data_IF_883582221616
#
_entry.id   IF_883582221616
#
_cell.length_a   1.000
_cell.length_b   1.000
_cell.length_c   1.000
_cell.angle_alpha   90.00
_cell.angle_beta   90.00
_cell.angle_gamma   90.00
#
_symmetry.space_group_name_H-M   'P 1'
#
loop_
_entity.id
_entity.type
_entity.pdbx_description
1 polymer ?
#
# COMPACT_ATOMS: atom_id res chain seq x y z
N UNK A 1 -14.23 17.12 7.91
CA UNK A 1 -14.37 15.63 7.99
C UNK A 1 -13.95 15.09 9.36
N UNK A 2 -13.10 15.80 10.08
CA UNK A 2 -12.84 14.85 11.42
C UNK A 2 -14.26 15.91 12.59
N UNK A 3 -13.36 16.89 12.20
CA UNK A 3 -14.02 17.88 13.32
C UNK A 3 -15.54 18.54 12.78
N UNK A 4 -16.20 17.67 11.89
CA UNK A 4 -17.54 17.77 11.33
C UNK A 4 -18.60 16.49 12.29
N UNK A 5 -17.38 15.72 12.91
CA UNK A 5 -18.03 14.42 13.56
C UNK A 5 -17.71 14.52 14.94
N UNK A 6 -17.44 15.95 15.48
CA UNK A 6 -16.52 16.13 17.22
C UNK A 6 -15.50 15.71 17.63
N UNK A 7 -14.53 15.04 16.35
CA UNK A 7 -13.88 14.56 17.02
C UNK A 7 -12.28 15.35 16.70
N UNK A 8 -11.57 15.23 17.50
CA UNK A 8 -10.21 16.23 17.64
C UNK A 8 -9.69 15.57 16.23
N UNK A 9 -9.19 16.83 15.58
CA UNK A 9 -8.16 16.84 14.19
C UNK A 9 -6.89 16.95 14.92
N UNK A 10 -5.85 15.79 14.13
CA UNK A 10 -4.71 16.07 14.78
C UNK A 10 -3.69 17.25 14.23
N UNK A 11 -2.77 18.19 14.42
CA UNK A 11 -2.38 19.21 14.18
C UNK A 11 -1.35 17.98 12.83
N UNK A 12 -0.69 17.07 12.78
CA UNK A 12 0.49 16.43 11.73
C UNK A 12 -0.03 14.94 11.83
N UNK A 13 0.35 14.28 10.78
CA UNK A 13 0.15 12.81 10.58
C UNK A 13 1.23 12.39 11.83
N UNK A 14 0.58 10.85 12.26
CA UNK A 14 1.38 10.16 12.95
C UNK A 14 0.87 10.59 14.48
N UNK A 15 0.71 11.88 14.86
CA UNK A 15 0.30 12.43 15.95
C UNK A 15 -0.78 11.88 16.72
N UNK A 16 -1.15 11.86 17.34
CA UNK A 16 -2.42 10.94 18.01
C UNK A 16 -3.14 12.44 19.55
N UNK A 17 -4.49 12.59 18.72
CA UNK A 17 -5.21 13.91 19.41
C UNK A 17 -5.46 13.43 21.32
N UNK A 18 -5.33 13.84 22.30
CA UNK A 18 -6.23 14.09 23.24
C UNK A 18 -7.83 13.79 23.13
N UNK A 19 -8.04 12.41 23.98
CA UNK A 19 -9.88 12.69 24.37
C UNK A 19 -9.66 11.37 24.03
N UNK A 20 -11.26 11.23 24.02
CA UNK A 20 -12.04 9.67 23.94
C UNK A 20 -12.76 9.75 22.75
N UNK A 21 -12.68 8.90 21.56
CA UNK A 21 -11.72 8.38 21.17
C UNK A 21 -10.80 9.40 20.53
N UNK A 22 -9.17 8.82 20.60
CA UNK A 22 -7.62 8.99 20.36
C UNK A 22 -8.18 8.69 19.23
N UNK A 23 -7.34 10.12 18.21
CA UNK A 23 -7.40 9.96 17.19
C UNK A 23 -5.64 10.31 16.42
N UNK A 24 -5.47 9.50 15.06
CA UNK A 24 -4.29 9.88 14.29
C UNK A 24 -4.84 9.68 13.20
N UNK A 25 -3.81 10.23 11.71
CA UNK A 25 -3.61 10.18 10.70
C UNK A 25 -2.80 9.55 10.00
N UNK A 26 -2.89 8.71 9.53
CA UNK A 26 -1.77 7.65 8.39
C UNK A 26 -1.48 8.43 6.73
N UNK A 27 -0.72 8.57 6.23
CA UNK A 27 -1.08 8.72 4.97
C UNK A 27 -0.49 7.99 4.29
N UNK A 28 -0.24 7.30 3.69
CA UNK A 28 0.55 6.19 2.78
C UNK A 28 1.27 6.55 1.74
N UNK A 29 2.88 5.71 1.79
CA UNK A 29 3.03 4.64 2.20
C UNK A 29 3.67 5.09 3.69
N UNK A 30 4.38 6.67 3.87
CA UNK A 30 5.43 6.88 4.83
C UNK A 30 4.75 8.38 5.54
N UNK A 31 3.73 8.86 4.68
CA UNK A 31 3.43 9.95 5.35
C UNK A 31 4.30 11.23 4.61
N UNK A 32 5.28 10.84 4.22
CA UNK A 32 5.84 11.91 3.18
C UNK A 32 5.82 12.17 2.00
N UNK A 33 6.01 10.30 1.34
CA UNK A 33 6.18 10.27 -0.43
C UNK A 33 4.68 10.11 -0.80
N UNK A 34 4.70 10.20 -1.88
CA UNK A 34 3.47 10.56 -2.99
C UNK A 34 3.51 8.69 -3.21
N UNK A 35 2.47 7.98 -3.07
CA UNK A 35 2.17 6.13 -2.99
C UNK A 35 0.28 5.97 -2.69
N UNK A 36 0.47 4.54 -2.72
CA UNK A 36 -0.86 4.15 -2.59
C UNK A 36 -0.31 2.92 -1.00
N UNK A 37 -1.54 1.93 -0.99
CA UNK A 37 -1.15 0.87 -0.35
C UNK A 37 -1.00 -0.26 -0.84
N UNK A 38 -0.54 0.19 -2.38
CA UNK A 38 -0.23 -1.02 -3.54
C UNK A 38 1.19 -0.87 -3.44
N UNK A 39 1.68 0.67 -3.29
CA UNK A 39 3.13 0.60 -3.51
C UNK A 39 4.05 0.41 -2.50
N UNK A 40 3.04 0.31 -1.25
CA UNK A 40 3.88 -0.26 -0.40
C UNK A 40 4.32 -1.93 -0.42
N UNK A 41 2.59 -2.31 -0.95
CA UNK A 41 2.78 -3.71 -1.21
C UNK A 41 4.02 -4.21 -2.22
N UNK A 42 3.77 -3.92 -3.07
CA UNK A 42 5.29 -3.60 -4.26
C UNK A 42 6.29 -3.68 -3.36
N UNK A 43 6.93 -2.63 -2.81
CA UNK A 43 7.73 -2.13 -2.24
C UNK A 43 8.97 -3.57 -1.26
N UNK A 44 7.64 -3.78 -0.58
CA UNK A 44 8.12 -5.38 0.37
C UNK A 44 8.14 -6.97 -0.76
N UNK A 45 7.89 -6.76 -1.54
CA UNK A 45 8.24 -7.77 -2.85
C UNK A 45 9.04 -7.41 -4.11
N UNK A 46 9.79 -6.20 -3.86
CA UNK A 46 10.21 -5.81 -4.87
C UNK A 46 11.40 -6.97 -5.62
N UNK A 47 12.16 -7.45 -4.72
CA UNK A 47 12.95 -8.63 -4.43
C UNK A 47 12.80 -9.89 -5.15
N UNK A 48 11.25 -10.42 -5.42
CA UNK A 48 10.69 -11.37 -5.56
C UNK A 48 10.85 -11.34 -7.44
N UNK A 49 10.99 -12.81 -7.18
CA UNK A 49 11.83 -13.32 -9.09
C UNK A 49 10.30 -12.84 -9.49
N UNK A 50 9.66 -12.67 -9.49
CA UNK A 50 8.70 -12.36 -10.89
C UNK A 50 8.13 -10.54 -11.12
N UNK A 51 8.77 -9.93 -10.11
CA UNK A 51 8.73 -8.68 -10.29
C UNK A 51 9.29 -8.32 -11.73
N UNK A 52 10.89 -9.05 -12.00
CA UNK A 52 10.97 -8.57 -13.57
C UNK A 52 9.96 -9.04 -14.29
N UNK A 53 9.04 -10.27 -14.84
CA UNK A 53 8.13 -10.72 -15.21
C UNK A 53 6.88 -9.62 -15.19
N UNK A 54 6.61 -8.53 -14.20
CA UNK A 54 5.77 -7.72 -14.10
C UNK A 54 5.70 -6.56 -14.69
N UNK A 55 7.30 -6.13 -14.46
CA UNK A 55 7.79 -4.56 -15.11
C UNK A 55 7.90 -4.84 -16.39
N UNK A 56 8.63 -5.98 -16.83
CA UNK A 56 8.02 -6.29 -18.43
C UNK A 56 6.70 -5.61 -19.40
N UNK A 57 5.88 -6.83 -18.06
CA UNK A 57 4.50 -6.87 -18.86
C UNK A 57 3.97 -5.51 -18.82
N UNK A 58 4.00 -4.61 -17.92
CA UNK A 58 3.65 -2.83 -17.31
C UNK A 58 4.25 -2.19 -18.58
N UNK A 59 5.77 -2.57 -18.91
CA UNK A 59 6.32 -1.90 -20.10
C UNK A 59 6.16 -1.94 -21.41
N UNK A 60 5.57 -3.38 -21.62
CA UNK A 60 5.72 -3.89 -22.91
C UNK A 60 4.13 -3.40 -23.23
N UNK A 61 3.45 -3.15 -21.98
CA UNK A 61 1.56 -2.42 -22.42
C UNK A 61 1.48 -0.94 -22.63
N UNK A 62 2.75 -0.24 -21.87
CA UNK A 62 2.77 1.29 -21.98
C UNK A 62 3.74 1.50 -23.32
N UNK A 63 4.18 0.83 -23.99
CA UNK A 63 4.45 1.01 -25.35
C UNK A 63 3.75 0.59 -26.52
N UNK A 64 2.93 -0.44 -26.18
CA UNK A 64 2.15 -1.13 -27.40
C UNK A 64 0.66 -0.49 -27.35
N UNK A 65 -0.01 -0.27 -26.34
CA UNK A 65 -1.29 -0.10 -26.14
C UNK A 65 -1.27 1.38 -25.57
N UNK A 66 -0.10 2.09 -25.46
CA UNK A 66 0.26 3.47 -25.21
C UNK A 66 -1.04 3.80 -23.75
N UNK A 67 -1.18 2.60 -22.90
CA UNK A 67 -1.93 3.05 -21.14
C UNK A 67 -0.83 3.63 -20.50
N UNK A 68 -1.76 4.36 -19.90
CA UNK A 68 -1.46 5.92 -19.45
C UNK A 68 -0.84 5.32 -18.25
N UNK A 69 0.53 6.30 -18.63
CA UNK A 69 1.48 5.78 -17.45
C UNK A 69 0.83 6.09 -15.61
N UNK A 70 -0.17 6.41 -15.66
CA UNK A 70 -0.96 6.57 -14.30
C UNK A 70 -1.65 5.34 -14.09
N UNK A 71 -1.52 3.85 -14.91
CA UNK A 71 -1.50 2.64 -14.45
C UNK A 71 -1.08 2.21 -13.24
N UNK A 72 -1.59 2.81 -12.07
CA UNK A 72 -1.11 3.08 -10.76
C UNK A 72 -0.40 1.50 -10.25
N UNK A 73 0.29 1.64 -9.32
CA UNK A 73 0.85 0.59 -8.38
C UNK A 73 -0.90 -0.82 -8.12
N UNK A 74 -1.85 -0.37 -8.59
CA UNK A 74 -2.50 -1.22 -8.59
C UNK A 74 -2.77 -2.24 -9.59
N UNK A 75 -2.63 -1.80 -10.87
CA UNK A 75 -2.05 -3.03 -12.04
C UNK A 75 -0.82 -3.71 -11.55
N UNK A 76 0.11 -2.96 -11.76
CA UNK A 76 1.57 -3.65 -11.11
C UNK A 76 1.10 -4.62 -9.26
N UNK A 77 0.85 -4.59 -8.68
CA UNK A 77 0.04 -5.13 -7.90
C UNK A 77 -1.06 -6.43 -7.67
N UNK A 78 -1.68 -6.16 -8.88
CA UNK A 78 -2.70 -7.06 -10.23
C UNK A 78 -1.78 -8.08 -10.72
N UNK A 79 -0.94 -7.55 -11.30
CA UNK A 79 -0.22 -8.40 -11.89
C UNK A 79 0.60 -9.28 -11.48
N UNK A 80 1.46 -8.94 -10.38
CA UNK A 80 2.15 -9.85 -9.41
C UNK A 80 1.22 -11.09 -8.94
N UNK A 81 0.20 -10.38 -8.01
CA UNK A 81 -0.77 -11.47 -7.35
C UNK A 81 -1.54 -12.13 -8.65
N UNK A 82 -1.40 -12.20 -9.86
CA UNK A 82 -1.64 -13.28 -10.93
C UNK A 82 -0.31 -14.36 -10.85
N UNK A 83 0.87 -13.99 -10.58
CA UNK A 83 1.97 -15.62 -10.13
C UNK A 83 1.57 -15.75 -9.28
N UNK A 84 0.69 -15.63 -7.99
CA UNK A 84 0.47 -16.57 -7.20
C UNK A 84 -0.73 -17.72 -7.06
N UNK A 85 -0.86 -18.54 -5.79
CA UNK A 85 -2.18 -19.61 -5.83
C UNK A 85 -3.38 -18.31 -5.58
N UNK A 86 -4.26 -18.49 -6.11
CA UNK A 86 -5.86 -17.76 -6.68
C UNK A 86 -5.10 -16.29 -7.04
N UNK A 87 -4.94 -15.98 -7.98
CA UNK A 87 -4.91 -14.66 -8.43
C UNK A 87 -5.58 -13.67 -8.70
N UNK A 88 -7.01 -14.09 -8.30
CA UNK A 88 -8.56 -13.29 -8.15
C UNK A 88 -8.66 -12.80 -6.41
N UNK A 89 -7.33 -12.78 -5.48
CA UNK A 89 -7.06 -12.24 -4.47
C UNK A 89 -7.14 -10.63 -4.49
N UNK A 90 -7.70 -9.82 -3.52
CA UNK A 90 -7.44 -8.40 -3.44
C UNK A 90 -6.45 -8.03 -2.20
N UNK A 91 -5.82 -6.91 -2.81
CA UNK A 91 -4.70 -6.89 -1.87
C UNK A 91 -4.91 -7.18 -0.52
N UNK A 92 -6.48 -7.08 0.35
CA UNK A 92 -6.64 -7.54 1.78
C UNK A 92 -6.48 -8.64 2.08
N UNK A 93 -7.20 -9.51 0.94
CA UNK A 93 -7.13 -11.27 1.23
C UNK A 93 -5.77 -11.72 0.40
N UNK A 94 -5.30 -11.28 -0.23
CA UNK A 94 -3.65 -11.98 -0.33
C UNK A 94 -2.68 -11.45 0.70
N UNK A 95 -3.21 -10.67 1.60
CA UNK A 95 -2.11 -10.58 2.90
C UNK A 95 -2.52 -11.69 3.84
N UNK A 96 -3.90 -11.85 4.36
CA UNK A 96 -4.27 -13.19 4.69
C UNK A 96 -4.02 -14.02 4.23
N UNK A 97 -3.88 -14.35 2.87
CA UNK A 97 -2.92 -15.54 2.07
C UNK A 97 -1.06 -15.57 2.33
N UNK A 98 -0.87 -14.99 2.86
CA UNK A 98 0.68 -14.82 2.73
C UNK A 98 1.15 -14.52 1.57
N UNK A 99 0.87 -13.94 0.51
CA UNK A 99 1.34 -13.66 -0.48
C UNK A 99 2.15 -12.55 -0.37
N UNK A 100 2.19 -11.40 0.73
CA UNK A 100 2.42 -10.18 1.14
C UNK A 100 3.37 -10.60 2.18
N UNK A 101 4.73 -9.83 1.86
CA UNK A 101 5.90 -10.32 3.14
C UNK A 101 5.56 -9.61 4.34
N UNK A 102 4.68 -9.55 5.33
CA UNK A 102 4.40 -8.53 5.70
C UNK A 102 5.20 -8.36 6.76
N UNK A 103 6.20 -9.07 6.71
CA UNK A 103 7.83 -8.94 8.26
C UNK A 103 8.64 -8.43 7.32
N UNK A 104 8.38 -7.53 6.06
CA UNK A 104 9.69 -6.48 5.31
C UNK A 104 9.40 -5.61 6.33
N UNK A 105 10.51 -4.87 6.55
CA UNK A 105 10.99 -3.64 7.28
C UNK A 105 10.50 -2.14 6.63
N UNK A 106 9.85 -2.55 5.20
CA UNK A 106 8.87 -1.29 4.34
C UNK A 106 7.71 -0.90 5.49
N UNK A 107 6.85 -1.77 5.96
CA UNK A 107 5.35 -2.14 6.77
C UNK A 107 5.94 -1.24 8.23
N UNK A 108 7.47 -1.09 8.56
CA UNK A 108 7.90 -0.56 10.00
C UNK A 108 7.51 0.73 10.55
N UNK A 109 7.30 1.63 9.85
CA UNK A 109 6.92 3.09 10.04
C UNK A 109 4.97 2.62 10.76
N UNK A 110 4.50 1.97 9.67
CA UNK A 110 2.97 1.65 9.74
C UNK A 110 2.58 0.75 10.79
N UNK A 111 3.15 -0.43 11.23
CA UNK A 111 3.26 -1.13 12.22
C UNK A 111 3.50 -0.65 13.51
N UNK A 112 4.25 0.87 13.62
CA UNK A 112 4.75 1.59 14.76
C UNK A 112 3.63 2.35 14.80
N UNK A 113 3.14 3.22 13.90
CA UNK A 113 1.27 3.72 13.98
C UNK A 113 0.31 3.39 14.71
N UNK A 114 -0.04 1.56 14.05
CA UNK A 114 -0.71 0.49 14.66
C UNK A 114 -0.77 0.14 15.77
N UNK A 115 0.66 0.16 16.04
CA UNK A 115 0.37 -0.33 17.76
C UNK A 115 0.96 1.18 19.01
N UNK A 116 1.06 2.06 18.24
CA UNK A 116 0.76 3.18 18.70
C UNK A 116 -1.10 3.88 19.76
N UNK A 117 -1.56 3.47 18.93
CA UNK A 117 -3.10 3.88 18.39
C UNK A 117 -3.88 3.05 20.10
#
# INVERSE_FOLDING_TARGET
>A
MLESAGLGAPDAPMVLTQGKPRVAVFVLPDCASPGTLESLCLSAVACDPAMQCVEQYVQCLEEAAGMPHCISDKARAHAFLATRTKPDLRVGEAAQAGHWNLDSPVYDPLKSFLRAL
#
